data_IF_048547896474
#
_entry.id   IF_048547896474
#
_cell.length_a   1.000
_cell.length_b   1.000
_cell.length_c   1.000
_cell.angle_alpha   90.00
_cell.angle_beta   90.00
_cell.angle_gamma   90.00
#
_symmetry.space_group_name_H-M   'P 1'
#
loop_
_entity.id
_entity.type
_entity.pdbx_description
1 polymer ?
#
# COMPACT_ATOMS: atom_id res chain seq x y z
N UNK A 1 10.01 -5.70 -2.16
CA UNK A 1 9.46 -6.47 -1.74
C UNK A 1 7.96 -6.49 -1.49
N UNK A 2 7.15 -7.24 -2.01
CA UNK A 2 5.44 -6.82 -1.84
C UNK A 2 5.07 -7.15 -0.39
N UNK A 3 6.13 -7.56 0.29
CA UNK A 3 5.24 -7.77 2.01
C UNK A 3 5.62 -6.74 2.09
N UNK A 4 6.58 -5.63 2.08
CA UNK A 4 6.82 -4.45 2.53
C UNK A 4 6.06 -3.04 2.50
N UNK A 5 5.39 -3.39 0.67
CA UNK A 5 4.68 -2.81 0.72
C UNK A 5 3.45 -2.94 1.34
N UNK A 6 2.57 -4.39 1.26
CA UNK A 6 1.50 -4.18 2.41
C UNK A 6 1.60 -3.88 3.52
N UNK A 7 2.96 -4.07 4.31
CA UNK A 7 2.69 -3.55 5.13
C UNK A 7 2.62 -1.82 5.43
N UNK A 8 3.39 -1.14 4.42
CA UNK A 8 3.22 0.33 4.40
C UNK A 8 1.67 0.89 4.29
N UNK A 9 1.06 -0.46 3.46
CA UNK A 9 -0.31 0.66 3.13
C UNK A 9 -1.08 0.02 4.24
N UNK A 10 -1.01 -0.98 5.07
CA UNK A 10 -1.50 -1.13 6.53
C UNK A 10 -1.54 -0.04 7.19
N UNK A 11 0.08 0.64 7.34
CA UNK A 11 0.56 1.34 8.03
C UNK A 11 -0.41 3.01 7.95
N UNK A 12 -0.40 3.06 6.39
CA UNK A 12 -0.83 4.28 5.67
C UNK A 12 -2.44 4.37 6.60
N UNK A 13 -3.09 3.09 6.17
CA UNK A 13 -4.67 3.32 6.45
C UNK A 13 -4.79 3.80 7.97
N UNK A 14 -4.20 2.97 8.90
CA UNK A 14 -4.24 3.11 10.16
C UNK A 14 -3.37 4.84 10.46
N UNK A 15 -2.90 5.23 9.83
CA UNK A 15 -2.81 6.81 10.51
C UNK A 15 -3.53 7.40 9.29
N UNK A 16 -4.34 7.02 8.39
CA UNK A 16 -5.65 7.65 7.81
C UNK A 16 -4.85 8.40 6.64
N UNK A 17 -3.53 8.08 6.23
CA UNK A 17 -3.19 8.08 4.87
C UNK A 17 -3.67 7.73 3.73
N UNK A 18 -5.01 8.29 3.36
CA UNK A 18 -5.93 7.30 2.33
C UNK A 18 -5.34 7.63 1.00
N UNK A 19 -4.78 9.19 0.78
CA UNK A 19 -3.93 8.72 -0.72
C UNK A 19 -3.07 8.44 -0.55
N UNK A 20 -2.11 8.45 -0.06
CA UNK A 20 -0.97 7.31 0.37
C UNK A 20 -1.33 5.64 0.34
N UNK A 21 -2.22 5.07 0.94
CA UNK A 21 -2.45 4.49 0.78
C UNK A 21 -3.21 3.19 -0.68
N UNK A 22 -3.75 4.77 -1.17
CA UNK A 22 -4.33 4.25 -2.89
C UNK A 22 -3.62 3.81 -3.38
N UNK A 23 -2.35 4.79 -2.91
CA UNK A 23 -0.83 4.51 -4.42
C UNK A 23 -0.21 3.43 -3.82
N UNK A 24 -0.01 3.24 -2.76
CA UNK A 24 0.51 1.92 -2.70
C UNK A 24 -0.55 0.47 -3.02
N UNK A 25 -1.60 0.46 -2.82
CA UNK A 25 -2.23 -0.47 -3.58
C UNK A 25 -2.37 -0.67 -4.69
N UNK A 26 -2.29 0.99 -5.45
CA UNK A 26 -2.06 0.63 -7.27
C UNK A 26 -0.40 -0.61 -7.32
N UNK A 27 0.46 0.02 -6.74
CA UNK A 27 1.48 -0.93 -7.04
C UNK A 27 1.80 -1.95 -6.28
N UNK A 28 1.30 -2.21 -5.38
CA UNK A 28 0.88 -3.97 -5.10
C UNK A 28 0.27 -4.62 -5.92
N UNK A 29 -0.88 -4.01 -6.47
CA UNK A 29 -1.55 -4.39 -7.74
C UNK A 29 -1.12 -4.71 -9.03
N UNK A 30 0.26 -3.66 -9.25
CA UNK A 30 0.50 -4.17 -10.46
C UNK A 30 1.93 -5.13 -10.32
N UNK A 31 2.46 -5.51 -9.25
CA UNK A 31 3.50 -6.29 -8.83
C UNK A 31 2.37 -7.57 -8.84
N UNK A 32 1.64 -7.84 -8.61
CA UNK A 32 0.83 -8.60 -7.99
C UNK A 32 0.09 -9.32 -9.62
N UNK A 33 0.42 -8.76 -10.93
CA UNK A 33 -0.13 -9.47 -12.02
C UNK A 33 -1.42 -8.82 -12.47
#
# INVERSE_FOLDING_TARGET
QIDQLKNQLKTAIENQEFEKAAELRDKIKEMEG
#
